data_IF_979612191448
#
_entry.id   IF_979612191448
#
_cell.length_a   1.000
_cell.length_b   1.000
_cell.length_c   1.000
_cell.angle_alpha   90.00
_cell.angle_beta   90.00
_cell.angle_gamma   90.00
#
_symmetry.space_group_name_H-M   'P 1'
#
loop_
_entity.id
_entity.type
_entity.pdbx_description
1 polymer ?
#
# COMPACT_ATOMS: atom_id res chain seq x y z
N UNK A 1 33.66 28.16 13.97
CA UNK A 1 33.00 27.31 14.97
C UNK A 1 33.32 26.18 15.07
N UNK A 2 34.21 25.52 16.43
CA UNK A 2 34.51 24.58 17.12
C UNK A 2 33.46 22.88 16.71
N UNK A 3 33.60 21.95 16.70
CA UNK A 3 32.39 20.89 16.54
C UNK A 3 31.79 20.98 17.85
N UNK A 4 32.26 21.54 19.16
CA UNK A 4 31.97 21.53 20.54
C UNK A 4 31.54 22.65 21.11
N UNK A 5 31.32 24.37 20.38
CA UNK A 5 30.86 25.36 20.29
C UNK A 5 29.68 24.85 19.49
N UNK A 6 29.44 24.52 18.85
CA UNK A 6 28.46 24.33 18.13
C UNK A 6 27.16 23.47 18.58
N UNK A 7 28.03 22.49 19.41
CA UNK A 7 26.82 21.94 20.43
C UNK A 7 26.55 22.43 21.29
N UNK A 8 27.33 23.02 22.08
CA UNK A 8 26.79 23.94 23.02
C UNK A 8 25.67 24.71 22.59
N UNK A 9 26.06 25.34 21.90
CA UNK A 9 25.12 26.34 21.44
C UNK A 9 23.55 25.42 20.86
N UNK A 10 23.46 24.92 20.18
CA UNK A 10 22.84 23.93 19.76
C UNK A 10 21.89 23.16 20.87
N UNK A 11 22.73 23.02 21.88
CA UNK A 11 21.92 22.37 23.30
C UNK A 11 20.80 23.57 23.60
N UNK A 12 21.48 25.20 23.79
CA UNK A 12 21.34 26.10 24.51
C UNK A 12 20.48 26.07 23.54
N UNK A 13 20.04 26.47 22.72
CA UNK A 13 18.76 26.45 21.52
C UNK A 13 17.70 25.73 21.83
N UNK A 14 17.88 24.28 21.88
CA UNK A 14 16.88 23.21 22.09
C UNK A 14 16.19 23.95 23.52
N UNK A 15 17.12 24.25 25.01
CA UNK A 15 16.22 24.47 25.61
C UNK A 15 15.44 25.57 25.84
N UNK A 16 15.93 26.36 25.08
CA UNK A 16 15.63 28.24 24.55
C UNK A 16 13.93 28.02 24.10
N UNK A 17 13.82 26.77 22.78
CA UNK A 17 12.60 26.46 22.10
C UNK A 17 11.73 25.71 22.46
N UNK A 18 12.15 24.58 23.11
CA UNK A 18 11.41 23.48 23.82
C UNK A 18 10.87 24.10 25.30
N UNK A 19 11.21 25.16 25.84
CA UNK A 19 10.59 25.82 27.11
C UNK A 19 9.67 26.72 26.45
N UNK A 20 9.35 26.84 25.47
CA UNK A 20 7.89 27.53 24.94
C UNK A 20 7.26 27.14 23.94
N UNK A 21 6.00 25.78 24.21
CA UNK A 21 5.27 25.85 23.36
C UNK A 21 4.62 25.75 22.11
N UNK A 22 4.86 27.30 21.69
CA UNK A 22 4.44 27.88 20.75
C UNK A 22 5.29 27.72 19.19
N UNK A 23 6.58 27.66 20.02
CA UNK A 23 7.69 27.08 18.80
C UNK A 23 7.40 25.60 18.15
N UNK A 24 6.65 24.70 19.15
CA UNK A 24 6.11 23.07 18.75
C UNK A 24 5.39 23.61 17.65
N UNK A 25 4.21 24.66 17.57
CA UNK A 25 3.04 24.63 17.19
C UNK A 25 4.05 25.46 15.30
N UNK A 26 4.81 26.15 15.64
CA UNK A 26 5.77 26.66 14.39
C UNK A 26 6.81 25.98 13.43
N UNK A 27 7.51 25.29 14.59
CA UNK A 27 7.99 24.43 13.61
C UNK A 27 7.91 23.31 12.88
N UNK A 28 6.51 22.68 13.66
CA UNK A 28 5.63 21.84 13.01
C UNK A 28 5.61 22.26 11.63
N UNK A 29 4.37 23.46 11.61
CA UNK A 29 4.01 23.71 9.79
C UNK A 29 5.14 24.11 9.15
N UNK A 30 6.68 24.40 9.61
CA UNK A 30 7.68 24.79 8.83
C UNK A 30 8.04 23.19 8.08
N UNK A 31 8.57 22.23 9.15
CA UNK A 31 8.59 20.78 8.70
C UNK A 31 7.70 20.61 7.54
N UNK A 32 6.26 20.62 7.86
CA UNK A 32 5.70 20.35 6.93
C UNK A 32 5.97 21.23 5.28
N UNK A 33 6.02 22.25 5.45
CA UNK A 33 6.82 23.02 4.28
C UNK A 33 7.98 22.55 3.50
N UNK A 34 9.00 22.66 4.59
CA UNK A 34 10.21 21.71 4.18
C UNK A 34 9.50 20.48 3.71
N UNK A 35 9.09 19.74 3.99
CA UNK A 35 8.42 17.98 2.91
C UNK A 35 8.14 18.42 1.78
N UNK A 36 7.29 19.20 1.81
CA UNK A 36 6.85 19.89 0.25
C UNK A 36 7.63 20.35 -0.68
N UNK A 37 8.28 21.58 0.20
CA UNK A 37 9.43 22.14 -0.98
C UNK A 37 10.47 21.60 -1.39
N UNK A 38 11.46 20.86 -0.29
CA UNK A 38 12.56 20.03 -0.47
C UNK A 38 13.58 21.26 0.20
N UNK A 39 13.64 22.06 0.53
CA UNK A 39 14.03 23.17 1.41
C UNK A 39 13.32 23.94 2.78
N UNK A 40 14.25 24.03 3.29
CA UNK A 40 13.69 25.56 4.46
C UNK A 40 13.24 26.89 3.50
N UNK A 41 12.13 27.07 3.41
CA UNK A 41 11.30 28.51 2.74
C UNK A 41 9.60 28.47 3.47
N UNK A 42 9.21 28.88 2.43
CA UNK A 42 7.35 29.11 2.61
C UNK A 42 7.30 29.78 3.69
N UNK A 43 6.15 29.84 4.14
CA UNK A 43 5.21 30.55 5.25
C UNK A 43 4.41 29.64 6.13
N UNK A 44 4.41 29.83 7.87
CA UNK A 44 3.39 29.26 8.31
C UNK A 44 2.53 29.99 8.89
N UNK A 45 1.59 29.97 9.09
CA UNK A 45 0.00 30.52 9.46
C UNK A 45 -0.03 29.69 10.67
N UNK A 46 0.19 30.85 12.05
CA UNK A 46 -1.13 30.41 13.58
C UNK A 46 -1.74 31.10 14.06
N UNK A 47 -2.50 30.14 13.96
CA UNK A 47 -3.93 30.72 14.70
C UNK A 47 -4.30 30.01 15.87
N UNK A 48 -4.98 31.14 16.64
CA UNK A 48 -5.50 30.45 17.96
C UNK A 48 -4.71 30.39 19.25
N UNK A 49 -3.88 31.33 18.66
CA UNK A 49 -2.94 31.73 20.20
C UNK A 49 -2.84 32.60 21.12
N UNK A 50 -2.36 31.97 22.71
CA UNK A 50 -3.15 32.91 23.98
C UNK A 50 -1.86 33.92 23.90
N UNK A 51 -2.13 34.95 24.74
CA UNK A 51 -1.33 36.66 24.67
C UNK A 51 0.05 36.25 24.99
N UNK A 52 0.15 34.53 25.45
CA UNK A 52 1.27 34.89 26.45
C UNK A 52 2.47 33.80 24.89
N UNK A 53 1.64 33.29 23.56
CA UNK A 53 2.21 32.52 22.89
C UNK A 53 2.31 33.73 21.81
N UNK A 54 2.13 34.82 21.76
CA UNK A 54 2.22 35.68 20.83
C UNK A 54 3.43 36.35 21.42
N UNK A 55 3.31 37.10 23.15
CA UNK A 55 4.76 37.56 23.35
C UNK A 55 6.11 36.47 23.27
N UNK A 56 5.71 35.52 23.52
CA UNK A 56 7.14 34.62 23.08
C UNK A 56 7.26 35.01 21.74
N UNK A 57 6.65 34.45 20.95
CA UNK A 57 7.18 34.86 19.42
C UNK A 57 7.18 36.64 19.38
N UNK A 58 7.07 37.09 19.92
CA UNK A 58 7.39 38.56 19.27
C UNK A 58 9.02 39.03 19.89
N UNK A 59 8.95 38.36 21.29
CA UNK A 59 10.36 38.56 21.49
C UNK A 59 11.53 37.50 21.08
N UNK A 60 11.57 36.46 20.13
CA UNK A 60 12.16 36.51 18.79
C UNK A 60 12.03 36.94 17.89
N UNK A 61 10.65 37.00 17.43
CA UNK A 61 10.72 37.93 16.17
C UNK A 61 11.09 39.51 15.93
N UNK A 62 11.21 39.98 16.90
CA UNK A 62 11.47 41.31 17.41
C UNK A 62 10.33 42.24 16.93
N UNK A 63 8.94 41.26 16.97
CA UNK A 63 7.67 41.63 17.00
C UNK A 63 6.58 42.17 17.32
N UNK A 64 5.91 43.18 17.96
CA UNK A 64 4.46 42.89 17.95
C UNK A 64 3.23 42.29 17.38
N UNK A 65 2.52 41.33 18.60
CA UNK A 65 1.67 40.14 17.90
C UNK A 65 0.83 40.18 18.55
N UNK A 66 0.42 41.13 19.55
CA UNK A 66 -0.24 40.74 20.55
C UNK A 66 -1.95 41.27 20.05
N UNK A 67 -2.12 41.80 18.95
CA UNK A 67 -3.44 42.20 18.28
C UNK A 67 -3.48 41.58 17.07
N UNK A 68 -3.19 40.98 16.69
CA UNK A 68 -3.20 39.59 15.65
C UNK A 68 -4.11 38.53 15.80
N UNK A 69 -4.78 38.56 15.11
CA UNK A 69 -5.50 37.25 15.46
C UNK A 69 -4.88 35.85 14.73
N UNK A 70 -4.24 36.14 13.61
CA UNK A 70 -3.40 35.22 12.92
C UNK A 70 -1.79 35.61 12.55
N UNK A 71 -1.31 35.12 12.72
CA UNK A 71 0.81 35.48 13.35
C UNK A 71 1.05 34.93 11.29
N UNK A 72 1.48 35.14 10.57
CA UNK A 72 2.04 34.69 9.36
C UNK A 72 3.70 34.95 9.78
N UNK A 73 4.23 33.50 9.65
CA UNK A 73 5.86 33.54 9.70
C UNK A 73 6.51 33.29 8.75
N UNK A 74 7.36 33.99 7.84
CA UNK A 74 7.97 33.18 6.74
C UNK A 74 9.46 32.51 7.19
N UNK A 75 10.06 31.71 5.91
CA UNK A 75 11.51 31.16 6.63
C UNK A 75 12.00 32.27 6.38
N UNK A 76 11.61 33.21 5.53
CA UNK A 76 13.14 34.89 5.84
C UNK A 76 13.11 35.49 6.51
N UNK A 77 12.38 35.42 7.30
CA UNK A 77 11.92 36.00 8.37
C UNK A 77 12.35 34.81 9.76
N UNK A 78 12.48 33.94 9.83
CA UNK A 78 13.03 33.15 10.40
C UNK A 78 14.54 33.32 10.43
N UNK A 79 15.03 33.27 9.07
CA UNK A 79 16.80 33.26 8.74
C UNK A 79 17.26 34.28 9.29
N UNK A 80 16.56 35.83 9.40
CA UNK A 80 17.11 37.10 9.43
C UNK A 80 17.25 37.05 11.19
N UNK A 81 16.39 36.31 11.52
CA UNK A 81 15.79 36.37 13.44
C UNK A 81 17.09 35.58 13.89
N UNK A 82 17.12 34.63 13.14
CA UNK A 82 18.48 33.68 13.55
C UNK A 82 19.78 34.25 13.52
N UNK A 83 20.13 34.48 11.98
CA UNK A 83 21.33 35.47 11.95
C UNK A 83 21.79 36.64 13.10
N UNK A 84 20.46 37.09 13.72
CA UNK A 84 20.37 38.21 14.61
C UNK A 84 20.29 38.37 16.12
N UNK A 85 20.35 36.78 16.25
CA UNK A 85 20.52 35.74 17.74
C UNK A 85 21.41 35.40 17.93
N UNK A 86 21.76 35.19 19.83
CA UNK A 86 22.81 34.25 19.80
C UNK A 86 23.11 33.15 19.28
N UNK A 87 21.83 32.31 18.46
CA UNK A 87 21.87 31.19 17.81
C UNK A 87 22.62 31.42 16.63
N UNK A 88 23.54 32.38 15.97
CA UNK A 88 23.37 32.70 14.56
C UNK A 88 25.07 32.00 14.43
N UNK A 89 24.79 31.02 13.32
CA UNK A 89 25.76 30.15 12.83
C UNK A 89 25.26 28.77 13.08
N UNK A 90 23.92 28.77 13.45
CA UNK A 90 23.14 27.42 13.27
C UNK A 90 22.56 27.46 12.17
N UNK A 91 21.48 26.54 11.26
CA UNK A 91 20.66 26.44 10.41
C UNK A 91 19.56 26.06 11.15
N UNK A 92 18.36 26.50 10.10
CA UNK A 92 17.37 26.22 10.59
C UNK A 92 16.80 24.62 10.32
N UNK A 93 17.19 24.00 9.22
CA UNK A 93 17.58 22.46 9.27
C UNK A 93 17.96 21.66 10.22
N UNK A 94 19.49 22.06 10.76
CA UNK A 94 19.83 21.40 12.22
C UNK A 94 19.15 21.99 13.38
N UNK A 95 18.11 23.12 13.70
CA UNK A 95 17.10 23.46 14.61
C UNK A 95 16.01 22.53 14.39
N UNK A 96 15.58 22.16 13.37
CA UNK A 96 14.30 21.85 13.10
C UNK A 96 14.32 19.72 13.16
N UNK A 97 15.83 19.31 12.89
CA UNK A 97 16.05 17.63 12.71
C UNK A 97 16.51 17.49 15.03
N UNK A 98 16.98 18.16 15.13
CA UNK A 98 17.72 18.44 16.50
C UNK A 98 16.06 18.38 17.62
N UNK A 99 15.36 19.23 17.21
CA UNK A 99 14.03 19.37 18.06
C UNK A 99 12.99 18.28 18.11
N UNK A 100 12.79 17.91 16.80
CA UNK A 100 12.47 16.55 16.57
C UNK A 100 12.96 15.24 16.86
N UNK A 101 14.07 15.29 16.65
CA UNK A 101 15.17 14.37 16.77
C UNK A 101 15.15 13.02 15.93
N UNK A 102 14.73 13.21 14.40
CA UNK A 102 14.54 12.69 13.31
C UNK A 102 15.33 13.56 12.03
N UNK A 103 15.25 13.15 10.80
CA UNK A 103 15.59 14.61 9.80
C UNK A 103 14.82 14.59 8.34
N UNK A 104 14.50 15.89 8.41
CA UNK A 104 13.76 16.46 7.69
C UNK A 104 13.89 15.34 6.70
N UNK A 105 12.77 15.46 6.35
CA UNK A 105 11.94 14.73 5.11
C UNK A 105 11.15 15.08 3.59
N UNK A 106 11.62 14.87 2.54
CA UNK A 106 10.77 15.31 1.34
C UNK A 106 10.45 14.44 1.23
N UNK A 107 8.91 14.87 0.71
CA UNK A 107 7.41 14.09 0.44
C UNK A 107 8.17 13.31 -1.11
N UNK A 108 8.64 13.95 -1.80
CA UNK A 108 8.76 13.42 -3.28
C UNK A 108 10.01 12.24 -3.15
N UNK A 109 10.99 12.57 -2.14
CA UNK A 109 12.21 11.49 -2.32
C UNK A 109 11.15 10.58 -1.55
N UNK A 110 10.32 10.60 -0.39
CA UNK A 110 9.79 9.24 0.18
C UNK A 110 8.69 8.50 -0.97
N UNK A 111 7.77 9.30 -1.54
CA UNK A 111 7.27 8.75 -2.97
C UNK A 111 7.55 8.23 -3.87
N UNK A 112 9.08 8.49 -4.38
CA UNK A 112 10.16 8.04 -5.46
C UNK A 112 10.44 6.88 -4.61
N UNK A 113 11.17 6.33 -3.70
CA UNK A 113 11.51 5.56 -2.65
C UNK A 113 10.55 4.27 -2.79
N UNK A 114 9.49 4.48 -2.57
CA UNK A 114 8.12 3.69 -1.96
C UNK A 114 7.64 3.20 -3.41
N UNK A 115 7.84 4.04 -4.92
CA UNK A 115 7.86 3.53 -5.95
C UNK A 115 8.49 2.58 -6.33
N UNK A 116 9.60 2.99 -6.07
CA UNK A 116 11.17 1.72 -6.45
C UNK A 116 10.96 1.02 -5.90
N UNK A 117 11.17 0.35 -4.38
CA UNK A 117 10.71 -0.47 -4.01
C UNK A 117 9.72 -1.40 -4.48
N UNK A 118 8.22 -0.81 -4.73
CA UNK A 118 7.25 -1.36 -4.86
C UNK A 118 7.71 -2.08 -6.10
N UNK A 119 8.62 -1.62 -7.68
CA UNK A 119 8.88 -1.57 -8.47
C UNK A 119 9.89 -3.31 -8.18
N UNK A 120 10.64 -2.77 -7.55
CA UNK A 120 11.60 -3.95 -7.47
C UNK A 120 11.26 -5.09 -6.26
N UNK A 121 10.17 -4.99 -5.69
CA UNK A 121 9.40 -6.29 -5.24
C UNK A 121 8.70 -6.99 -6.34
N UNK A 122 7.94 -6.49 -6.98
CA UNK A 122 6.93 -6.96 -8.18
C UNK A 122 8.04 -7.70 -9.39
N UNK A 123 8.76 -7.19 -9.53
CA UNK A 123 10.23 -7.38 -10.61
C UNK A 123 10.63 -9.04 -9.88
N UNK A 124 11.06 -8.95 -8.97
CA UNK A 124 11.61 -9.71 -8.16
C UNK A 124 10.33 -11.45 -8.17
N UNK A 125 9.31 -10.90 -7.97
CA UNK A 125 8.07 -11.62 -7.84
C UNK A 125 8.00 -12.66 -9.51
N UNK A 126 7.90 -11.09 -10.84
CA UNK A 126 7.86 -11.54 -12.02
C UNK A 126 8.80 -12.71 -12.47
N UNK A 127 10.29 -12.44 -11.83
CA UNK A 127 11.45 -13.30 -12.20
C UNK A 127 11.66 -14.60 -11.38
N UNK A 128 10.93 -14.74 -10.55
CA UNK A 128 10.46 -15.99 -9.66
C UNK A 128 9.65 -17.07 -10.46
N UNK A 129 8.98 -16.33 -11.54
CA UNK A 129 7.57 -16.79 -11.92
C UNK A 129 8.46 -17.75 -13.17
N UNK A 130 8.20 -19.14 -13.26
CA UNK A 130 8.85 -20.08 -14.36
C UNK A 130 8.07 -19.86 -15.47
N UNK A 131 6.85 -20.43 -15.43
CA UNK A 131 5.63 -20.35 -16.31
C UNK A 131 5.13 -18.78 -16.68
N UNK A 132 5.03 -19.38 -18.06
CA UNK A 132 4.92 -17.79 -19.04
C UNK A 132 3.18 -16.97 -18.88
N UNK A 133 2.31 -18.12 -19.15
CA UNK A 133 0.57 -17.69 -18.42
C UNK A 133 0.73 -16.93 -17.56
N UNK A 134 1.09 -17.50 -16.48
CA UNK A 134 1.10 -17.09 -14.99
C UNK A 134 2.09 -15.71 -14.54
N UNK A 135 3.18 -15.55 -15.30
CA UNK A 135 3.73 -14.64 -15.69
C UNK A 135 2.65 -12.86 -16.10
N UNK A 136 2.74 -13.42 -17.84
CA UNK A 136 2.03 -12.43 -18.29
C UNK A 136 0.74 -12.07 -17.94
N UNK A 137 -0.08 -12.88 -16.78
CA UNK A 137 -1.22 -12.68 -16.40
C UNK A 137 -0.95 -11.30 -14.88
N UNK A 138 0.22 -11.72 -14.48
CA UNK A 138 0.54 -10.52 -13.10
C UNK A 138 1.09 -9.67 -13.99
N UNK A 139 2.19 -9.96 -15.25
CA UNK A 139 2.15 -8.26 -15.36
C UNK A 139 1.41 -7.18 -16.25
N UNK A 140 -0.23 -8.27 -17.07
CA UNK A 140 -0.88 -7.68 -17.22
C UNK A 140 -2.10 -6.74 -15.94
N UNK A 141 -2.13 -7.33 -14.79
CA UNK A 141 -2.97 -7.31 -13.83
C UNK A 141 -1.66 -5.87 -13.25
N UNK A 142 -0.47 -5.71 -13.29
CA UNK A 142 0.17 -4.58 -12.58
C UNK A 142 -0.02 -3.44 -13.69
N UNK A 143 0.29 -3.31 -14.85
CA UNK A 143 0.24 -2.26 -16.09
C UNK A 143 -0.93 -1.96 -16.31
N UNK A 144 -1.97 -2.73 -16.84
CA UNK A 144 -2.86 -2.39 -17.04
C UNK A 144 -4.33 -2.09 -16.18
N UNK A 145 -3.94 -2.61 -14.32
CA UNK A 145 -4.73 -2.01 -13.33
C UNK A 145 -5.96 -2.82 -13.72
N UNK A 146 -5.84 -4.31 -14.18
CA UNK A 146 -7.08 -4.75 -14.18
C UNK A 146 -7.85 -5.10 -13.05
N UNK A 147 -8.76 -6.09 -13.00
CA UNK A 147 -9.14 -7.16 -12.27
C UNK A 147 -8.18 -7.48 -11.22
N UNK A 148 -8.04 -7.61 -10.32
CA UNK A 148 -7.10 -7.68 -9.11
C UNK A 148 -6.40 -6.74 -8.69
N UNK A 149 -6.26 -5.71 -9.63
CA UNK A 149 -4.72 -5.01 -8.70
C UNK A 149 -5.31 -4.08 -7.72
N UNK A 150 -6.58 -3.51 -7.53
CA UNK A 150 -6.68 -3.03 -5.73
C UNK A 150 -6.55 -3.89 -4.80
N UNK A 151 -7.00 -5.53 -5.08
CA UNK A 151 -6.50 -6.53 -3.87
C UNK A 151 -4.98 -6.78 -4.05
N UNK A 152 -4.21 -6.45 -4.71
CA UNK A 152 -2.52 -7.08 -4.92
C UNK A 152 -2.08 -5.45 -4.12
N UNK A 153 -2.66 -4.42 -4.57
CA UNK A 153 -1.90 -3.28 -3.89
C UNK A 153 -2.20 -3.31 -2.21
N UNK A 154 -3.19 -3.60 -2.03
CA UNK A 154 -3.82 -3.32 -0.62
C UNK A 154 -3.23 -4.10 0.22
N UNK A 155 -3.04 -5.46 -0.27
CA UNK A 155 -2.08 -6.58 0.27
C UNK A 155 -0.67 -6.32 0.38
N UNK A 156 -0.12 -5.80 -0.74
CA UNK A 156 1.01 -5.20 -0.98
C UNK A 156 1.41 -4.14 0.68
N UNK A 157 0.28 -3.67 0.73
CA UNK A 157 0.53 -2.63 2.05
C UNK A 157 0.58 -3.32 3.05
N UNK A 158 -0.07 -4.48 3.27
CA UNK A 158 -0.41 -4.59 4.12
C UNK A 158 0.46 -5.91 5.22
N UNK A 159 0.56 -6.30 4.31
CA UNK A 159 1.63 -7.78 4.30
C UNK A 159 2.04 -8.69 2.74
N UNK A 160 3.29 -7.48 3.45
CA UNK A 160 4.24 -8.18 1.33
C UNK A 160 4.67 -9.40 1.58
N UNK A 161 4.96 -10.49 2.11
CA UNK A 161 4.98 -11.78 2.41
C UNK A 161 4.09 -12.55 2.33
N UNK A 162 3.28 -12.14 2.55
CA UNK A 162 2.03 -13.03 2.60
C UNK A 162 1.13 -13.01 0.73
N UNK A 163 1.52 -12.01 0.53
CA UNK A 163 1.18 -11.46 -0.87
C UNK A 163 2.29 -12.39 -2.06
N UNK A 164 3.36 -11.88 -1.68
CA UNK A 164 4.23 -13.14 -2.44
C UNK A 164 3.67 -14.44 -2.31
N UNK A 165 3.50 -15.05 -1.11
CA UNK A 165 3.33 -16.59 -0.75
C UNK A 165 1.93 -16.43 -1.80
N UNK A 166 1.16 -15.75 -1.59
CA UNK A 166 -0.47 -15.87 -2.71
C UNK A 166 -0.07 -16.11 -4.20
N UNK A 167 0.47 -14.93 -4.56
CA UNK A 167 1.11 -14.92 -6.10
C UNK A 167 1.93 -16.39 -6.38
N UNK A 168 2.90 -16.76 -5.80
CA UNK A 168 3.47 -17.50 -5.75
C UNK A 168 2.48 -19.16 -6.05
N UNK A 169 1.70 -19.56 -4.86
CA UNK A 169 1.23 -20.55 -5.44
C UNK A 169 -0.23 -20.34 -5.86
N UNK A 170 -0.82 -19.25 -6.65
CA UNK A 170 -1.96 -18.85 -7.73
C UNK A 170 -0.93 -19.11 -9.01
N UNK A 171 0.20 -18.42 -9.19
CA UNK A 171 1.37 -18.57 -10.57
C UNK A 171 1.44 -20.25 -10.77
N UNK A 172 1.87 -20.94 -9.83
CA UNK A 172 1.79 -22.34 -9.81
C UNK A 172 1.10 -22.92 -10.45
N UNK A 173 -0.60 -22.68 -9.12
CA UNK A 173 -2.07 -23.25 -9.95
C UNK A 173 -2.15 -22.81 -11.74
N UNK A 174 -1.96 -22.13 -12.36
CA UNK A 174 -2.21 -21.44 -13.16
C UNK A 174 -1.18 -22.66 -14.10
N UNK A 175 0.06 -22.67 -13.68
CA UNK A 175 0.96 -23.60 -14.60
C UNK A 175 0.24 -24.96 -14.67
N UNK A 176 0.00 -25.26 -13.95
CA UNK A 176 -0.21 -26.94 -13.14
C UNK A 176 -2.21 -27.21 -13.63
N UNK A 177 -2.97 -26.36 -14.49
CA UNK A 177 -4.21 -26.40 -15.01
C UNK A 177 -4.21 -27.71 -16.24
N UNK A 178 -5.12 -28.52 -15.71
CA UNK A 178 -4.99 -29.68 -16.20
C UNK A 178 -5.60 -29.42 -18.11
N UNK A 179 -6.15 -28.50 -17.93
CA UNK A 179 -6.95 -28.20 -19.49
C UNK A 179 -5.83 -27.49 -20.54
N UNK A 180 -4.98 -26.93 -19.74
CA UNK A 180 -3.42 -26.79 -20.67
C UNK A 180 -2.39 -27.93 -21.04
N UNK A 181 -2.82 -28.87 -20.25
CA UNK A 181 -2.10 -30.13 -20.31
C UNK A 181 -3.39 -31.07 -21.23
N UNK A 182 -4.28 -31.52 -20.66
CA UNK A 182 -5.32 -32.51 -21.37
C UNK A 182 -6.69 -31.83 -21.03
N UNK A 183 -7.21 -31.55 -22.36
CA UNK A 183 -8.77 -31.08 -21.93
C UNK A 183 -10.05 -31.98 -21.07
N UNK A 184 -9.85 -33.47 -21.51
CA UNK A 184 -10.19 -34.72 -21.19
C UNK A 184 -10.44 -34.88 -19.53
N UNK A 185 -8.93 -34.41 -18.53
CA UNK A 185 -8.75 -34.65 -17.42
C UNK A 185 -9.08 -32.98 -16.60
N UNK A 186 -10.02 -33.86 -15.28
CA UNK A 186 -10.56 -33.19 -14.77
C UNK A 186 -9.95 -33.58 -13.15
N UNK A 187 -10.00 -32.55 -11.96
CA UNK A 187 -9.35 -32.86 -10.93
C UNK A 187 -10.23 -32.10 -9.71
N UNK A 188 -10.77 -32.30 -8.63
CA UNK A 188 -11.65 -31.69 -7.56
C UNK A 188 -10.58 -30.35 -7.11
N UNK A 189 -11.34 -29.83 -6.77
CA UNK A 189 -10.82 -28.15 -6.18
C UNK A 189 -9.89 -28.92 -5.17
N UNK A 190 -10.20 -29.90 -3.97
CA UNK A 190 -9.24 -29.70 -2.98
C UNK A 190 -8.20 -30.47 -3.15
N UNK A 191 -8.49 -31.67 -4.14
CA UNK A 191 -7.10 -32.53 -4.50
C UNK A 191 -5.95 -30.93 -5.71
N UNK A 192 -6.79 -30.28 -6.89
CA UNK A 192 -5.75 -29.17 -6.97
C UNK A 192 -5.04 -28.67 -5.81
N UNK A 193 -5.69 -27.91 -4.67
CA UNK A 193 -5.56 -26.76 -3.55
C UNK A 193 -4.31 -27.91 -3.02
N UNK A 194 -4.30 -28.97 -2.32
CA UNK A 194 -3.16 -29.83 -2.10
C UNK A 194 -2.24 -29.86 -2.59
N UNK A 195 -2.27 -30.21 -4.04
CA UNK A 195 -1.28 -30.56 -5.67
C UNK A 195 -0.13 -29.11 -5.50
N UNK A 196 -1.23 -28.21 -5.37
CA UNK A 196 -0.55 -26.68 -5.38
C UNK A 196 -0.31 -26.02 -4.38
N UNK A 197 -0.41 -26.43 -3.14
CA UNK A 197 -0.15 -25.49 -2.03
C UNK A 197 0.26 -26.10 -0.51
N UNK A 198 -0.17 -27.89 -0.63
CA UNK A 198 0.14 -28.85 0.79
C UNK A 198 -1.36 -28.24 1.43
N UNK A 199 -2.39 -27.73 0.88
CA UNK A 199 -3.85 -27.17 1.39
C UNK A 199 -4.46 -27.67 1.09
N UNK A 200 -5.41 -28.09 1.09
CA UNK A 200 -6.67 -28.75 0.34
C UNK A 200 -8.12 -27.53 0.07
N UNK A 201 -8.03 -26.83 1.64
CA UNK A 201 -9.03 -25.51 1.31
C UNK A 201 -7.83 -23.88 0.77
N UNK A 202 -7.31 -24.06 0.59
CA UNK A 202 -6.50 -22.96 -0.28
C UNK A 202 -7.19 -22.05 -1.11
N UNK A 203 -7.93 -22.83 -1.75
CA UNK A 203 -8.51 -22.22 -2.79
C UNK A 203 -10.00 -22.08 -3.20
N UNK A 204 -10.39 -22.49 -1.51
CA UNK A 204 -12.02 -22.63 -1.07
C UNK A 204 -12.39 -20.92 -1.88
N UNK A 205 -14.04 -20.97 -1.42
CA UNK A 205 -14.51 -19.83 -2.22
C UNK A 205 -14.45 -18.86 -1.36
N UNK A 206 -14.15 -17.73 -1.64
CA UNK A 206 -13.95 -16.26 -0.51
C UNK A 206 -12.48 -15.82 -0.36
N UNK A 207 -11.82 -17.18 -0.35
CA UNK A 207 -10.15 -17.05 -0.14
C UNK A 207 -9.68 -15.66 -0.53
N UNK A 208 -8.27 -15.10 -0.83
CA UNK A 208 -7.58 -14.26 -1.63
C UNK A 208 -7.43 -15.39 -2.36
N UNK A 209 -6.51 -16.59 -2.95
CA UNK A 209 -6.12 -17.06 -3.56
C UNK A 209 -7.02 -17.66 -4.71
N UNK A 210 -8.18 -18.02 -4.33
CA UNK A 210 -9.28 -18.40 -5.03
C UNK A 210 -9.80 -17.04 -5.81
N UNK A 211 -9.41 -16.23 -5.74
CA UNK A 211 -10.15 -14.87 -6.07
C UNK A 211 -9.41 -14.49 -7.22
N UNK A 212 -7.96 -14.41 -7.15
CA UNK A 212 -7.05 -14.88 -8.02
C UNK A 212 -6.91 -15.63 -9.18
N UNK A 213 -7.08 -16.56 -8.78
CA UNK A 213 -7.02 -17.60 -9.58
C UNK A 213 -8.30 -17.37 -10.80
N UNK A 214 -9.64 -16.88 -9.86
CA UNK A 214 -10.93 -17.15 -10.67
C UNK A 214 -10.37 -15.28 -11.68
N UNK A 215 -9.77 -14.73 -10.98
CA UNK A 215 -9.88 -13.88 -11.88
C UNK A 215 -9.02 -13.89 -13.07
N UNK A 216 -7.98 -14.86 -13.24
CA UNK A 216 -6.95 -15.22 -14.32
C UNK A 216 -7.84 -16.51 -15.40
N UNK A 217 -8.45 -16.96 -15.10
CA UNK A 217 -9.69 -17.66 -15.52
C UNK A 217 -10.93 -17.47 -16.35
N UNK A 218 -11.57 -16.18 -15.75
CA UNK A 218 -12.23 -15.45 -16.02
C UNK A 218 -11.79 -14.38 -17.14
N UNK A 219 -10.81 -14.19 -17.65
CA UNK A 219 -9.58 -13.38 -18.39
C UNK A 219 -9.82 -14.29 -19.70
N UNK A 220 -9.53 -15.85 -19.81
CA UNK A 220 -9.55 -16.65 -20.53
C UNK A 220 -10.55 -17.06 -22.02
N UNK A 221 -11.72 -16.20 -21.92
CA UNK A 221 -12.90 -16.61 -22.32
C UNK A 221 -12.89 -17.90 -22.87
N UNK A 222 -13.83 -18.57 -22.07
CA UNK A 222 -14.05 -19.94 -22.29
C UNK A 222 -15.25 -19.81 -23.72
N UNK A 223 -15.30 -19.04 -24.04
CA UNK A 223 -16.66 -18.79 -24.97
C UNK A 223 -18.26 -19.20 -24.17
N UNK A 224 -18.34 -18.66 -22.71
CA UNK A 224 -19.30 -18.74 -21.87
C UNK A 224 -20.09 -17.57 -21.52
N UNK A 225 -21.12 -17.54 -22.30
CA UNK A 225 -22.30 -16.47 -21.79
C UNK A 225 -22.72 -16.21 -20.55
N UNK A 226 -22.79 -15.33 -19.80
CA UNK A 226 -23.31 -15.07 -18.54
C UNK A 226 -24.84 -15.07 -18.87
N UNK A 227 -25.12 -14.83 -19.87
CA UNK A 227 -26.65 -15.01 -19.60
C UNK A 227 -27.43 -15.76 -19.50
N UNK A 228 -28.45 -15.77 -18.68
CA UNK A 228 -29.15 -16.66 -17.56
C UNK A 228 -28.82 -17.82 -16.97
N UNK A 229 -27.47 -17.54 -16.14
CA UNK A 229 -26.58 -17.84 -15.24
C UNK A 229 -26.76 -17.06 -14.41
N UNK A 230 -27.07 -17.74 -12.85
CA UNK A 230 -26.36 -16.76 -11.61
C UNK A 230 -24.70 -16.94 -11.49
N UNK A 231 -24.61 -15.93 -10.57
CA UNK A 231 -22.91 -15.56 -10.58
C UNK A 231 -22.61 -17.59 -10.12
N UNK A 232 -22.73 -17.76 -9.43
CA UNK A 232 -22.27 -19.13 -8.56
C UNK A 232 -22.58 -20.01 -9.83
N UNK A 233 -23.21 -19.93 -10.52
CA UNK A 233 -23.13 -21.31 -11.61
C UNK A 233 -22.12 -21.02 -12.76
N UNK A 234 -22.17 -19.35 -12.91
CA UNK A 234 -21.07 -18.67 -14.41
C UNK A 234 -19.74 -19.29 -13.77
N UNK A 235 -19.32 -19.21 -12.39
CA UNK A 235 -18.38 -19.52 -11.48
C UNK A 235 -18.05 -20.86 -11.80
N UNK A 236 -18.75 -21.84 -11.36
CA UNK A 236 -18.88 -23.08 -11.30
C UNK A 236 -18.70 -23.50 -12.79
N UNK A 237 -18.46 -22.86 -13.90
CA UNK A 237 -18.66 -23.64 -15.48
C UNK A 237 -17.14 -23.27 -15.52
N UNK A 238 -16.93 -21.57 -15.17
CA UNK A 238 -15.64 -21.47 -15.22
C UNK A 238 -14.65 -22.42 -15.05
N UNK A 239 -14.86 -22.73 -13.33
CA UNK A 239 -13.80 -23.75 -13.10
C UNK A 239 -13.59 -25.13 -13.42
N UNK A 240 -15.07 -25.78 -14.26
CA UNK A 240 -14.90 -26.95 -15.29
C UNK A 240 -14.79 -26.64 -16.05
N UNK A 241 -14.95 -25.91 -16.73
CA UNK A 241 -14.03 -25.73 -18.23
C UNK A 241 -12.48 -25.52 -18.14
N UNK A 242 -12.08 -25.28 -17.13
CA UNK A 242 -10.48 -25.50 -16.52
C UNK A 242 -10.17 -26.28 -15.96
N UNK A 243 -10.98 -27.61 -15.99
CA UNK A 243 -10.45 -28.84 -15.69
C UNK A 243 -10.70 -28.90 -14.09
N UNK A 244 -11.50 -28.20 -13.20
CA UNK A 244 -11.59 -28.11 -11.88
C UNK A 244 -13.27 -28.53 -11.29
N UNK A 245 -12.75 -29.65 -10.90
CA UNK A 245 -14.53 -29.91 -10.15
C UNK A 245 -14.77 -29.29 -8.40
N UNK A 246 -15.71 -28.16 -8.74
CA UNK A 246 -16.12 -28.19 -6.98
C UNK A 246 -17.17 -28.93 -6.52
N UNK A 247 -17.03 -29.34 -5.28
CA UNK A 247 -17.69 -30.72 -4.73
C UNK A 247 -19.37 -30.23 -4.67
N UNK A 248 -19.99 -29.23 -4.80
CA UNK A 248 -21.27 -28.85 -4.70
C UNK A 248 -22.07 -29.17 -6.36
N UNK A 249 -21.08 -29.51 -7.18
CA UNK A 249 -21.91 -29.73 -8.65
C UNK A 249 -22.01 -31.40 -8.71
N UNK A 250 -21.51 -32.00 -7.67
CA UNK A 250 -22.02 -33.20 -7.69
C UNK A 250 -23.32 -34.20 -7.08
N UNK A 251 -24.19 -33.19 -6.56
CA UNK A 251 -25.34 -33.38 -5.57
C UNK A 251 -26.51 -33.22 -6.62
N UNK A 252 -26.00 -32.08 -7.68
CA UNK A 252 -27.94 -31.94 -8.77
C UNK A 252 -27.43 -32.55 -9.64
N UNK A 253 -26.27 -33.08 -10.19
CA UNK A 253 -26.50 -34.04 -11.66
C UNK A 253 -26.57 -35.23 -11.90
N UNK A 254 -26.90 -35.95 -10.40
CA UNK A 254 -26.81 -37.46 -10.29
C UNK A 254 -28.13 -37.74 -9.76
N UNK A 255 -29.31 -36.82 -9.34
CA UNK A 255 -30.53 -37.11 -9.47
C UNK A 255 -31.22 -36.73 -10.53
N UNK A 256 -30.91 -36.79 -11.57
CA UNK A 256 -31.78 -37.04 -13.10
C UNK A 256 -31.57 -38.22 -14.05
N UNK A 257 -30.58 -38.89 -14.01
CA UNK A 257 -30.27 -39.65 -14.85
C UNK A 257 -30.74 -41.13 -14.38
N UNK A 258 -31.18 -41.47 -13.12
CA UNK A 258 -31.46 -42.89 -13.17
C UNK A 258 -33.08 -42.90 -12.77
N UNK A 259 -33.90 -43.15 -14.65
CA UNK A 259 -35.31 -43.92 -14.11
C UNK A 259 -35.49 -44.69 -12.44
N UNK A 260 -36.21 -44.30 -11.89
CA UNK A 260 -36.77 -45.67 -10.44
C UNK A 260 -37.35 -46.59 -11.43
N UNK A 261 -36.58 -47.56 -10.64
CA UNK A 261 -37.37 -49.22 -10.86
C UNK A 261 -38.83 -49.20 -10.75
N UNK A 262 -39.68 -48.37 -10.43
CA UNK A 262 -41.32 -48.09 -10.12
C UNK A 262 -42.01 -48.24 -11.20
N UNK A 263 -41.21 -47.22 -12.44
CA UNK A 263 -41.49 -47.07 -13.84
C UNK A 263 -41.82 -48.37 -15.05
N UNK A 264 -41.57 -49.44 -14.55
CA UNK A 264 -41.59 -50.57 -15.65
C UNK A 264 -42.67 -51.53 -14.97
N UNK A 265 -43.28 -51.00 -15.08
CA UNK A 265 -44.96 -51.50 -14.90
C UNK A 265 -46.39 -51.59 -14.56
N UNK A 266 -46.48 -51.26 -15.70
CA UNK A 266 -47.99 -50.93 -17.00
C UNK A 266 -47.99 -51.28 -17.71
#
# INVERSE_FOLDING_TARGET
MDKTETNDLLEECMLYFKARPVYKKLFLKMRDKYAGLGHFGGTAMLTSLSREEKSQLGGFFQRDYTSNKTITISADLMKKCLESSKFAGLTWELILETYFGEPLQVKKEIELAESKRREDYFAEILESISDESGREWLRSILEEKKEGYLLITQLYKESPEELRSILTYVTTGIAKLKVFQDKKQKELLAVFSANVTGNPHYFDEGKTGEKLLFNYLGERNFDLKQEGLSRAEYKNRIYYEAGILKDEVSNDCLLYTSPSPRDISG
#
